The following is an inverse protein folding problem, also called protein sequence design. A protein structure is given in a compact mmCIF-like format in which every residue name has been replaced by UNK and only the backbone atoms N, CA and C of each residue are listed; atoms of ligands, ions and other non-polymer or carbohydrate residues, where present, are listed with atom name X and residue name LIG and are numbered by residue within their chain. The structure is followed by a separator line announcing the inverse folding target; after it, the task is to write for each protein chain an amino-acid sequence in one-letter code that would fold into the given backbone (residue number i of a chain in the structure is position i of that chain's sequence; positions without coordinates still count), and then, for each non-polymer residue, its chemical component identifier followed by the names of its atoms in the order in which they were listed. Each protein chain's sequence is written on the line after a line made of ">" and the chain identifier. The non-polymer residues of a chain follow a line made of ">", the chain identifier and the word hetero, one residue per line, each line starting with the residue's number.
data_IF_845420340531
#
_entry.id   IF_845420340531
#
_cell.length_a   1.000
_cell.length_b   1.000
_cell.length_c   1.000
_cell.angle_alpha   90.00
_cell.angle_beta   90.00
_cell.angle_gamma   90.00
#
_symmetry.space_group_name_H-M   'P 1'
#
loop_
_entity.id
_entity.type
_entity.pdbx_description
1 polymer ?
#
# COMPACT_ATOMS: atom_id res chain seq x y z
N UNK A 1 34.20 -51.75 -18.55
CA UNK A 1 34.36 -50.79 -19.91
C UNK A 1 32.91 -49.34 -19.00
N UNK A 2 33.08 -48.41 -19.58
CA UNK A 2 32.40 -47.29 -19.41
C UNK A 2 30.98 -47.81 -20.32
N UNK A 3 29.51 -47.27 -20.20
CA UNK A 3 28.15 -46.91 -21.12
C UNK A 3 28.48 -46.54 -22.13
N UNK A 4 29.04 -45.56 -22.52
CA UNK A 4 29.94 -44.97 -23.47
C UNK A 4 30.43 -44.75 -24.19
N UNK A 5 31.22 -46.37 -23.73
CA UNK A 5 32.08 -47.02 -24.72
C UNK A 5 32.29 -48.20 -25.51
N UNK A 6 32.33 -48.46 -26.82
CA UNK A 6 32.41 -49.49 -27.68
C UNK A 6 34.32 -49.78 -28.05
N UNK A 7 33.96 -51.37 -27.88
CA UNK A 7 35.47 -52.12 -27.78
C UNK A 7 35.31 -52.68 -29.35
N UNK A 8 35.98 -52.63 -29.81
CA UNK A 8 36.45 -53.32 -31.50
C UNK A 8 37.35 -54.08 -31.30
N UNK A 9 37.78 -55.41 -31.65
CA UNK A 9 38.61 -56.60 -31.81
C UNK A 9 39.49 -56.39 -33.09
N UNK A 10 40.88 -55.78 -33.42
CA UNK A 10 41.04 -55.34 -34.43
C UNK A 10 41.98 -56.90 -34.75
N UNK A 11 41.61 -57.17 -35.87
CA UNK A 11 42.31 -58.64 -36.40
C UNK A 11 43.85 -58.64 -36.55
N UNK A 12 44.14 -56.96 -37.08
CA UNK A 12 45.48 -57.25 -38.27
C UNK A 12 46.36 -56.90 -36.83
N UNK A 13 46.17 -56.66 -35.60
CA UNK A 13 46.94 -55.75 -34.59
C UNK A 13 46.77 -56.69 -33.48
N UNK A 14 45.96 -57.57 -33.31
CA UNK A 14 45.37 -58.56 -32.18
C UNK A 14 45.09 -57.72 -30.43
N UNK A 15 44.50 -56.63 -30.69
CA UNK A 15 44.62 -55.86 -29.92
C UNK A 15 43.07 -55.16 -29.80
N UNK A 16 42.02 -54.97 -28.63
CA UNK A 16 40.97 -54.45 -28.56
C UNK A 16 40.80 -52.58 -28.41
N UNK A 17 40.42 -52.01 -29.08
CA UNK A 17 40.38 -50.53 -29.82
C UNK A 17 38.93 -50.45 -29.31
N UNK A 18 39.11 -49.95 -27.85
CA UNK A 18 38.30 -49.21 -27.25
C UNK A 18 37.98 -47.35 -27.54
N UNK A 19 36.75 -47.17 -27.91
CA UNK A 19 35.94 -45.74 -27.92
C UNK A 19 34.64 -45.34 -27.90
N UNK A 20 34.56 -43.76 -27.39
CA UNK A 20 33.50 -43.78 -26.94
C UNK A 20 34.13 -42.09 -26.49
N UNK A 21 33.16 -41.11 -25.81
CA UNK A 21 33.52 -40.05 -25.35
C UNK A 21 32.52 -40.36 -24.41
N UNK A 22 32.53 -39.48 -22.71
CA UNK A 22 30.88 -39.38 -21.99
C UNK A 22 30.32 -38.31 -22.36
N UNK A 23 29.12 -38.19 -22.34
CA UNK A 23 28.64 -36.62 -23.00
C UNK A 23 28.90 -35.80 -22.27
N UNK A 24 28.53 -34.85 -22.78
CA UNK A 24 28.62 -33.83 -21.85
C UNK A 24 27.88 -33.00 -20.84
N UNK A 25 28.42 -32.22 -19.74
CA UNK A 25 27.06 -32.27 -18.54
C UNK A 25 26.20 -31.37 -19.01
N UNK A 26 25.46 -31.18 -18.58
CA UNK A 26 23.91 -30.41 -19.50
C UNK A 26 24.31 -29.08 -18.12
N UNK A 27 23.63 -27.95 -18.96
CA UNK A 27 23.96 -26.51 -18.25
C UNK A 27 22.61 -26.86 -17.27
N UNK A 28 23.00 -26.35 -16.08
CA UNK A 28 21.84 -26.49 -15.22
C UNK A 28 21.33 -24.95 -14.13
N UNK A 29 20.21 -24.62 -14.08
CA UNK A 29 19.14 -23.84 -13.26
C UNK A 29 20.04 -24.39 -11.88
N UNK A 30 20.40 -23.11 -11.09
CA UNK A 30 20.71 -22.96 -9.61
C UNK A 30 20.14 -23.89 -8.64
N UNK A 31 18.67 -24.22 -9.29
CA UNK A 31 18.05 -25.36 -8.24
C UNK A 31 17.65 -26.63 -8.98
N UNK A 32 18.99 -26.64 -9.75
CA UNK A 32 19.08 -28.29 -10.72
C UNK A 32 20.15 -28.72 -10.16
N UNK A 33 20.20 -30.27 -10.56
CA UNK A 33 21.09 -31.07 -9.96
C UNK A 33 21.53 -32.57 -11.16
N UNK A 34 22.85 -32.72 -11.60
CA UNK A 34 22.90 -33.86 -12.70
C UNK A 34 23.63 -34.79 -12.15
N UNK A 35 23.29 -36.21 -12.27
CA UNK A 35 23.76 -37.76 -12.15
C UNK A 35 23.83 -38.24 -13.02
N UNK A 36 25.12 -38.37 -13.87
CA UNK A 36 25.48 -39.22 -14.68
C UNK A 36 25.07 -40.54 -14.44
N UNK A 37 24.01 -41.54 -15.14
CA UNK A 37 23.21 -42.53 -15.12
C UNK A 37 24.16 -43.44 -15.88
N UNK A 38 24.69 -44.60 -15.44
CA UNK A 38 25.64 -45.52 -15.46
C UNK A 38 24.82 -46.47 -16.46
N UNK A 39 24.11 -46.84 -16.33
CA UNK A 39 23.01 -47.68 -17.28
C UNK A 39 22.61 -47.47 -18.48
N UNK A 40 22.04 -46.33 -18.63
CA UNK A 40 21.47 -45.59 -19.67
C UNK A 40 22.27 -44.38 -19.87
N UNK A 41 23.31 -44.06 -19.98
CA UNK A 41 24.31 -42.92 -20.26
C UNK A 41 24.02 -42.04 -20.79
N UNK A 42 23.23 -41.71 -20.18
CA UNK A 42 22.79 -40.21 -20.06
C UNK A 42 22.99 -39.66 -18.51
N UNK A 43 22.85 -38.06 -18.43
CA UNK A 43 22.63 -37.27 -17.70
C UNK A 43 21.25 -37.27 -16.65
N UNK A 44 20.53 -37.44 -15.73
CA UNK A 44 19.76 -37.21 -15.13
C UNK A 44 19.80 -36.36 -14.47
N UNK A 45 18.71 -35.22 -14.56
CA UNK A 45 18.32 -33.65 -14.51
C UNK A 45 17.27 -33.74 -13.48
N UNK A 46 17.60 -33.28 -12.07
CA UNK A 46 16.40 -33.30 -10.95
C UNK A 46 16.29 -31.87 -10.15
N UNK A 47 15.19 -31.42 -9.73
CA UNK A 47 15.24 -29.81 -9.06
C UNK A 47 14.11 -29.81 -9.61
N UNK A 48 13.37 -28.37 -8.66
CA UNK A 48 12.69 -27.76 -9.48
C UNK A 48 12.42 -26.16 -9.18
N UNK A 49 12.16 -25.39 -9.83
CA UNK A 49 12.43 -24.14 -9.16
C UNK A 49 11.34 -24.05 -8.04
N UNK A 50 11.45 -22.97 -7.15
CA UNK A 50 10.63 -22.65 -5.64
C UNK A 50 9.79 -21.80 -6.23
N UNK A 51 8.44 -22.20 -5.95
CA UNK A 51 6.89 -21.13 -6.32
C UNK A 51 7.27 -19.81 -5.96
N UNK A 52 6.86 -18.91 -6.51
CA UNK A 52 6.95 -17.66 -6.71
C UNK A 52 5.89 -17.27 -5.49
N UNK A 53 6.43 -16.53 -4.42
CA UNK A 53 5.56 -16.08 -2.19
C UNK A 53 4.53 -15.09 -3.23
N UNK A 54 3.29 -15.28 -2.70
CA UNK A 54 2.18 -14.72 -2.82
C UNK A 54 2.35 -13.31 -2.49
N UNK A 55 2.39 -12.06 -3.14
CA UNK A 55 2.82 -10.78 -2.91
C UNK A 55 1.48 -10.04 -2.35
N UNK A 56 1.90 -8.82 -1.78
CA UNK A 56 1.05 -7.66 -1.61
C UNK A 56 1.02 -6.80 -2.76
N UNK A 57 -0.09 -6.49 -3.22
CA UNK A 57 -0.44 -5.07 -3.93
C UNK A 57 0.89 -4.19 -4.45
N UNK A 58 1.83 -3.25 -3.22
CA UNK A 58 2.58 -2.82 -3.12
C UNK A 58 3.98 -3.58 -3.04
N UNK A 59 4.17 -5.23 -3.89
CA UNK A 59 5.34 -5.58 -3.57
C UNK A 59 5.85 -6.03 -5.14
N UNK A 60 7.25 -6.29 -5.01
CA UNK A 60 7.30 -7.36 -6.48
C UNK A 60 8.26 -8.27 -5.69
N UNK A 61 8.70 -9.71 -7.13
CA UNK A 61 9.46 -10.60 -6.40
C UNK A 61 10.48 -10.72 -7.79
N UNK A 62 11.39 -10.90 -7.58
CA UNK A 62 12.92 -11.13 -8.64
C UNK A 62 13.68 -12.34 -7.90
N UNK A 63 13.81 -13.21 -9.02
CA UNK A 63 14.04 -14.72 -9.23
C UNK A 63 15.82 -14.46 -9.08
N UNK A 64 16.40 -14.76 -8.11
CA UNK A 64 17.91 -14.69 -7.86
C UNK A 64 18.38 -15.92 -8.20
N UNK A 65 19.29 -16.10 -9.89
CA UNK A 65 20.04 -17.17 -9.99
C UNK A 65 20.77 -17.40 -9.54
N UNK A 66 21.60 -16.83 -9.04
CA UNK A 66 23.09 -17.04 -7.60
C UNK A 66 22.35 -17.89 -6.85
N UNK A 67 21.66 -17.33 -6.12
CA UNK A 67 20.67 -17.94 -4.58
C UNK A 67 19.84 -18.90 -4.60
N UNK A 68 19.60 -19.13 -5.69
CA UNK A 68 17.99 -19.79 -5.88
C UNK A 68 16.74 -19.29 -5.28
N UNK A 69 16.55 -17.78 -4.72
CA UNK A 69 15.35 -17.50 -3.91
C UNK A 69 14.58 -16.50 -4.57
N UNK A 70 13.85 -16.04 -4.55
CA UNK A 70 13.50 -15.17 -4.31
C UNK A 70 13.18 -14.17 -3.66
N UNK A 71 13.90 -12.45 -3.64
CA UNK A 71 13.70 -11.84 -3.46
C UNK A 71 12.66 -10.70 -3.53
N UNK A 72 12.69 -10.59 -2.51
CA UNK A 72 11.11 -9.59 -2.60
C UNK A 72 11.46 -7.91 -1.88
N UNK A 73 10.35 -7.08 -2.80
CA UNK A 73 11.03 -5.81 -2.41
C UNK A 73 9.80 -4.94 -2.61
N UNK A 74 9.40 -3.55 -2.20
CA UNK A 74 8.30 -3.01 -1.75
C UNK A 74 8.03 -2.79 -0.56
N UNK A 75 7.53 -1.48 0.12
CA UNK A 75 6.69 -1.13 1.32
C UNK A 75 5.67 -0.34 1.12
N UNK A 76 4.92 -0.58 1.84
CA UNK A 76 3.13 -0.64 2.29
C UNK A 76 3.27 0.98 2.28
N UNK A 77 2.80 1.51 1.80
CA UNK A 77 2.74 3.75 1.60
C UNK A 77 2.32 3.55 3.15
N UNK A 78 2.66 5.16 3.53
CA UNK A 78 2.54 5.31 4.88
C UNK A 78 0.80 5.82 4.78
N UNK A 79 0.56 5.62 6.12
CA UNK A 79 -0.89 6.16 6.72
C UNK A 79 -1.25 7.48 6.20
N UNK A 80 -2.00 7.52 5.94
CA UNK A 80 -2.16 9.59 5.49
C UNK A 80 -2.94 9.67 7.56
N UNK A 81 -2.37 11.35 7.29
CA UNK A 81 -2.59 11.85 8.38
C UNK A 81 -4.51 11.85 8.41
N UNK A 82 -4.89 11.82 9.56
CA UNK A 82 -6.69 11.96 9.42
C UNK A 82 -6.86 13.61 10.02
N UNK A 83 -7.99 13.88 9.49
CA UNK A 83 -8.64 14.45 10.34
C UNK A 83 -9.50 13.80 11.56
N UNK A 84 -10.27 14.31 12.43
CA UNK A 84 -10.63 13.73 13.85
C UNK A 84 -12.05 12.90 13.32
N UNK A 85 -12.45 13.91 12.40
CA UNK A 85 -13.38 13.24 11.94
C UNK A 85 -13.20 12.48 10.45
N UNK A 86 -12.47 12.09 10.31
CA UNK A 86 -12.02 11.06 9.13
C UNK A 86 -11.16 9.48 9.25
N UNK A 87 -12.16 8.44 8.50
CA UNK A 87 -11.18 7.25 8.68
C UNK A 87 -10.20 6.74 7.06
N UNK A 88 -9.39 5.48 7.33
CA UNK A 88 -8.70 5.13 6.13
C UNK A 88 -8.89 3.77 6.31
N UNK A 89 -9.15 3.23 4.79
CA UNK A 89 -8.86 1.87 5.05
C UNK A 89 -7.70 2.22 3.66
N UNK A 90 -6.77 0.88 3.58
CA UNK A 90 -5.98 0.26 2.71
C UNK A 90 -6.67 -0.61 1.78
N UNK A 91 -6.91 0.04 0.43
CA UNK A 91 -7.29 -1.01 -0.52
C UNK A 91 -6.44 -1.46 -1.30
N UNK A 92 -6.34 -2.97 -1.12
CA UNK A 92 -5.81 -4.22 -1.40
C UNK A 92 -5.55 -4.48 -2.98
N UNK A 93 -6.52 -3.68 -4.00
CA UNK A 93 -6.58 -3.98 -5.28
C UNK A 93 -5.81 -2.39 -5.68
N UNK A 94 -5.80 -1.43 -5.43
CA UNK A 94 -5.88 -0.10 -5.93
C UNK A 94 -4.09 0.31 -4.96
N UNK A 95 -3.82 -0.23 -4.34
CA UNK A 95 -2.30 -0.23 -3.51
C UNK A 95 -2.20 1.14 -2.50
N UNK A 96 -3.61 1.78 -2.40
CA UNK A 96 -3.83 3.49 -2.29
C UNK A 96 -4.53 3.29 -0.47
N UNK A 97 -4.29 4.13 -0.17
CA UNK A 97 -5.90 4.32 1.47
C UNK A 97 -6.54 4.97 0.74
N UNK A 98 -8.04 4.44 0.90
CA UNK A 98 -9.25 4.94 1.01
C UNK A 98 -9.73 5.99 2.31
N UNK A 99 -9.62 7.11 2.02
CA UNK A 99 -10.45 8.12 3.03
C UNK A 99 -11.65 8.76 2.87
N UNK A 100 -12.11 8.37 4.13
CA UNK A 100 -13.57 8.76 3.93
C UNK A 100 -13.96 9.45 5.48
N UNK A 101 -14.97 10.35 5.34
CA UNK A 101 -15.50 10.95 6.28
C UNK A 101 -15.62 12.31 6.36
N UNK A 102 -15.93 13.23 6.92
CA UNK A 102 -16.66 14.65 6.84
C UNK A 102 -16.98 15.64 7.38
N UNK A 103 -16.45 16.52 7.51
CA UNK A 103 -15.96 17.65 8.86
C UNK A 103 -18.01 18.03 8.92
N UNK A 104 -18.16 18.07 9.80
CA UNK A 104 -20.04 18.45 10.61
C UNK A 104 -19.95 19.92 10.17
N UNK A 105 -21.41 20.18 9.73
CA UNK A 105 -21.33 21.84 9.44
C UNK A 105 -21.58 22.42 10.16
N UNK A 106 -21.28 23.73 9.94
CA UNK A 106 -20.88 24.91 10.81
C UNK A 106 -22.36 25.26 11.48
N UNK A 107 -22.48 25.04 13.18
CA UNK A 107 -24.12 25.66 13.43
C UNK A 107 -24.15 26.81 13.03
N UNK A 108 -25.71 27.91 13.14
CA UNK A 108 -25.84 28.58 12.43
C UNK A 108 -25.99 29.15 13.75
N UNK A 109 -24.79 30.79 13.68
CA UNK A 109 -25.31 31.66 15.12
C UNK A 109 -25.53 32.30 15.66
N UNK A 110 -26.31 32.99 16.25
CA UNK A 110 -26.24 34.61 16.53
C UNK A 110 -25.71 35.57 16.35
N UNK A 111 -26.08 36.98 16.48
CA UNK A 111 -25.00 37.91 16.16
C UNK A 111 -24.42 38.39 17.27
N UNK A 112 -24.74 37.80 18.81
CA UNK A 112 -23.47 37.55 19.42
C UNK A 112 -23.23 35.96 20.11
N UNK A 113 -23.14 35.41 19.19
CA UNK A 113 -22.22 33.90 19.19
C UNK A 113 -21.19 33.75 18.39
N UNK A 114 -20.34 32.86 18.96
CA UNK A 114 -18.97 32.47 18.38
C UNK A 114 -18.48 31.00 18.07
N UNK A 115 -18.32 30.32 16.53
CA UNK A 115 -18.05 29.39 16.78
C UNK A 115 -16.37 28.39 16.81
N UNK A 116 -15.63 27.48 16.87
CA UNK A 116 -14.30 27.06 16.65
C UNK A 116 -14.89 25.43 16.50
N UNK A 117 -14.24 24.64 15.95
CA UNK A 117 -14.17 23.39 15.62
C UNK A 117 -12.73 22.96 16.63
N UNK A 118 -13.48 22.17 17.40
CA UNK A 118 -12.46 21.48 17.85
C UNK A 118 -12.02 19.98 17.49
N UNK A 119 -10.71 20.10 17.13
CA UNK A 119 -10.04 19.53 16.45
C UNK A 119 -9.70 17.66 16.94
N UNK A 120 -10.12 17.33 18.65
CA UNK A 120 -9.82 16.84 19.47
C UNK A 120 -11.50 15.59 19.73
N UNK A 121 -12.12 16.69 19.91
CA UNK A 121 -13.45 15.93 19.62
C UNK A 121 -14.44 15.77 18.94
N UNK A 122 -13.56 16.43 17.74
CA UNK A 122 -14.70 16.78 16.39
C UNK A 122 -15.89 17.71 16.37
N UNK A 123 -16.09 18.38 17.25
CA UNK A 123 -17.34 18.80 17.33
C UNK A 123 -17.49 20.28 17.48
N UNK A 124 -18.41 21.23 16.73
CA UNK A 124 -18.56 22.68 16.95
C UNK A 124 -18.78 23.03 18.68
N UNK A 125 -17.51 23.57 19.21
CA UNK A 125 -17.66 24.73 20.57
C UNK A 125 -18.14 25.79 20.20
N UNK A 126 -19.55 26.16 20.72
CA UNK A 126 -20.51 27.95 20.18
C UNK A 126 -20.16 28.51 21.54
N UNK A 127 -20.09 30.01 21.40
CA UNK A 127 -19.47 30.63 23.15
C UNK A 127 -20.18 31.54 22.86
N UNK A 128 -20.87 32.82 23.90
CA UNK A 128 -21.43 33.98 23.74
C UNK A 128 -22.60 33.83 24.45
N UNK A 129 -22.96 35.14 25.06
CA UNK A 129 -24.26 35.36 25.68
C UNK A 129 -24.95 37.03 24.94
N UNK A 130 -26.32 36.46 24.93
CA UNK A 130 -27.29 37.53 24.94
C UNK A 130 -26.82 38.55 25.89
N UNK A 131 -26.67 40.19 24.90
CA UNK A 131 -27.17 41.02 26.07
C UNK A 131 -28.16 41.27 26.49
N UNK A 132 -28.57 41.90 27.62
CA UNK A 132 -29.89 42.60 28.17
C UNK A 132 -29.98 43.27 27.24
N UNK A 133 -31.33 43.78 27.30
CA UNK A 133 -32.20 44.25 26.62
C UNK A 133 -31.96 45.60 27.41
N UNK A 134 -31.96 46.88 26.54
CA UNK A 134 -32.22 48.08 27.17
C UNK A 134 -33.17 48.44 27.76
N UNK A 135 -32.89 49.20 28.81
CA UNK A 135 -34.32 50.17 29.72
C UNK A 135 -34.42 50.92 28.99
N UNK A 136 -35.61 51.27 28.52
CA UNK A 136 -35.93 52.67 27.68
C UNK A 136 -36.04 53.50 29.11
N UNK A 137 -35.02 54.53 28.78
CA UNK A 137 -35.16 55.73 29.58
C UNK A 137 -36.03 56.80 28.96
N UNK A 138 -37.51 56.83 29.60
CA UNK A 138 -38.35 57.77 29.32
C UNK A 138 -37.77 59.36 29.51
N UNK A 139 -37.48 59.88 28.86
CA UNK A 139 -36.71 61.42 29.12
C UNK A 139 -38.48 61.94 28.55
N UNK A 140 -39.12 62.87 29.77
CA UNK A 140 -40.33 63.42 29.64
C UNK A 140 -39.58 64.51 29.07
N UNK A 141 -39.69 64.60 27.62
CA UNK A 141 -39.42 65.73 26.72
C UNK A 141 -40.55 66.34 27.34
N UNK A 142 -40.81 67.65 28.22
CA UNK A 142 -41.38 68.50 28.48
C UNK A 142 -41.60 69.52 27.53
N UNK A 143 -42.75 68.99 26.23
CA UNK A 143 -43.16 69.73 24.95
C UNK A 143 -44.12 71.11 25.75
N UNK A 144 -43.96 72.01 26.44
CA UNK A 144 -44.63 73.19 26.37
C UNK A 144 -44.99 73.36 24.92
N UNK A 145 -46.35 72.96 25.17
CA UNK A 145 -47.02 73.35 23.84
C UNK A 145 -47.52 75.07 24.28
N UNK A 146 -47.04 75.58 23.44
CA UNK A 146 -47.67 77.24 23.62
C UNK A 146 -49.35 77.20 23.07
N UNK A 147 -49.61 78.34 24.12
CA UNK A 147 -51.10 78.82 23.71
C UNK A 147 -51.80 78.68 22.89
N UNK A 148 -52.45 78.33 21.62
CA UNK A 148 -52.76 79.08 20.64
C UNK A 148 -53.80 80.06 20.95
N UNK A 149 -53.07 81.30 21.00
CA UNK A 149 -54.02 82.70 20.78
C UNK A 149 -55.29 83.28 19.95
N UNK A 150 -56.54 82.66 20.00
CA UNK A 150 -57.15 83.04 18.98
C UNK A 150 -57.71 84.00 19.10
N UNK A 151 -57.54 85.24 17.94
CA UNK A 151 -57.65 86.46 18.05
C UNK A 151 -58.35 86.75 16.11
N UNK A 152 -59.44 87.59 16.77
CA UNK A 152 -60.22 87.97 15.61
C UNK A 152 -59.66 89.05 15.02
#
# INVERSE_FOLDING_TARGET
>A
MACYETATFNTTTCVWDVTGSMPAMPTLACYETATFNTTTCVWDVTGSQPAMPTLACYQTASFNTTTCVWDVTGSQPAMPTLACYQTASFNTTTCVWDVTGSQPAMPTLACYQTASFNTTTCVWDVTGSQPAMPTLHVIKQHLSIPPLVYGM
#
